data_IF_379669663007
#
_entry.id   IF_379669663007
#
_cell.length_a   1.000
_cell.length_b   1.000
_cell.length_c   1.000
_cell.angle_alpha   90.00
_cell.angle_beta   90.00
_cell.angle_gamma   90.00
#
_symmetry.space_group_name_H-M   'P 1'
#
loop_
_entity.id
_entity.type
_entity.pdbx_description
1 polymer ?
#
# COMPACT_ATOMS: atom_id res chain seq x y z
N UNK A 1 7.09 13.97 -22.50
CA UNK A 1 7.64 12.88 -21.64
C UNK A 1 7.21 13.83 -19.97
N UNK A 2 6.10 13.26 -19.10
CA UNK A 2 5.80 13.93 -17.96
C UNK A 2 7.15 14.93 -17.71
N UNK A 3 6.68 16.10 -17.23
CA UNK A 3 8.23 16.74 -16.53
C UNK A 3 8.36 15.60 -15.29
N UNK A 4 10.02 15.99 -14.78
CA UNK A 4 10.60 15.25 -13.33
C UNK A 4 9.77 15.60 -12.62
N UNK A 5 9.35 15.00 -11.79
CA UNK A 5 7.89 14.57 -10.61
C UNK A 5 8.92 14.65 -9.41
N UNK A 6 9.09 16.62 -8.94
CA UNK A 6 9.62 16.68 -8.13
C UNK A 6 9.55 15.74 -6.60
N UNK A 7 10.82 15.36 -5.99
CA UNK A 7 10.05 14.21 -5.17
C UNK A 7 9.79 12.67 -5.65
N UNK A 8 10.12 12.40 -7.15
CA UNK A 8 9.55 10.83 -7.36
C UNK A 8 10.31 10.22 -6.55
N UNK A 9 11.54 9.93 -6.57
CA UNK A 9 12.26 8.50 -4.99
C UNK A 9 11.40 8.64 -3.86
N UNK A 10 10.83 9.45 -3.52
CA UNK A 10 10.16 9.57 -2.05
C UNK A 10 8.83 9.36 -2.64
N UNK A 11 7.80 9.74 -3.31
CA UNK A 11 6.57 9.22 -4.06
C UNK A 11 6.93 7.69 -4.49
N UNK A 12 8.05 7.06 -4.85
CA UNK A 12 8.35 5.45 -5.07
C UNK A 12 8.53 4.72 -3.61
N UNK A 13 8.86 5.28 -2.97
CA UNK A 13 8.79 4.74 -1.30
C UNK A 13 7.68 4.93 -0.73
N UNK A 14 6.88 5.82 -0.91
CA UNK A 14 5.61 5.71 -0.01
C UNK A 14 4.81 4.71 -0.45
N UNK A 15 4.85 4.79 -2.03
CA UNK A 15 3.94 3.74 -2.95
C UNK A 15 4.22 2.43 -2.33
N UNK A 16 5.02 1.38 -2.63
CA UNK A 16 5.82 0.55 -2.12
C UNK A 16 5.36 0.46 -0.70
N UNK A 17 5.74 1.18 0.16
CA UNK A 17 5.15 0.90 1.66
C UNK A 17 3.50 0.46 1.44
N UNK A 18 2.87 1.54 1.20
CA UNK A 18 1.62 1.19 0.91
C UNK A 18 1.23 -0.54 0.35
N UNK A 19 1.65 -0.30 -0.38
CA UNK A 19 1.12 -1.52 -1.43
C UNK A 19 1.98 -3.16 -0.51
N UNK A 20 3.03 -2.91 -0.24
CA UNK A 20 3.13 -4.24 0.90
C UNK A 20 2.27 -4.21 1.84
N UNK A 21 2.08 -3.28 2.79
CA UNK A 21 0.93 -3.40 3.87
C UNK A 21 -0.27 -4.15 3.00
N UNK A 22 -0.80 -4.11 2.13
CA UNK A 22 -2.20 -4.62 1.06
C UNK A 22 -1.30 -5.93 0.89
N UNK A 23 -0.28 -6.36 0.03
CA UNK A 23 -0.31 -7.38 -0.07
C UNK A 23 0.32 -8.72 0.98
N UNK A 24 0.86 -8.18 1.99
CA UNK A 24 0.78 -8.37 3.63
C UNK A 24 -0.88 -8.77 4.09
N UNK A 25 -1.72 -7.98 3.98
CA UNK A 25 -3.11 -8.67 4.39
C UNK A 25 -3.99 -9.35 3.63
N UNK A 26 -2.93 -9.31 2.47
CA UNK A 26 -3.62 -10.56 1.10
C UNK A 26 -2.98 -11.88 1.19
N UNK A 27 -2.09 -12.08 2.01
CA UNK A 27 -1.40 -13.37 2.12
C UNK A 27 -1.58 -13.97 2.96
N UNK A 28 -1.59 -13.03 4.70
CA UNK A 28 -2.15 -13.48 5.67
C UNK A 28 -2.40 -12.37 6.83
N UNK A 29 -4.26 -12.21 6.51
CA UNK A 29 -4.87 -10.82 7.47
C UNK A 29 -4.91 -11.10 8.93
N UNK A 30 -4.19 -12.32 9.35
CA UNK A 30 -3.65 -11.85 11.18
C UNK A 30 -2.65 -10.87 11.44
N UNK A 31 -1.94 -11.29 10.28
CA UNK A 31 -0.40 -10.22 10.50
C UNK A 31 -0.33 -9.18 10.17
N UNK A 32 -1.48 -8.35 11.07
CA UNK A 32 -1.59 -7.03 10.90
C UNK A 32 -0.88 -6.38 11.37
N UNK A 33 0.32 -6.29 11.94
CA UNK A 33 1.28 -5.61 12.85
C UNK A 33 2.12 -4.97 11.78
N UNK A 34 2.70 -6.63 10.87
CA UNK A 34 3.28 -5.83 9.77
C UNK A 34 2.85 -4.84 8.76
N UNK A 35 1.97 -5.02 8.22
CA UNK A 35 0.90 -3.87 7.52
C UNK A 35 0.71 -2.73 8.16
N UNK A 36 0.56 -3.00 9.97
CA UNK A 36 0.66 -1.54 10.62
C UNK A 36 2.07 -0.84 10.47
N UNK A 37 3.07 -1.17 10.63
CA UNK A 37 4.32 -1.26 10.36
C UNK A 37 5.02 -0.52 9.25
N UNK A 38 4.46 -1.27 7.65
CA UNK A 38 4.68 -0.33 6.66
C UNK A 38 3.68 0.79 6.47
N UNK A 39 2.50 1.25 7.26
CA UNK A 39 1.75 2.08 6.77
C UNK A 39 2.41 3.37 8.04
N UNK A 40 2.80 3.25 9.14
CA UNK A 40 3.33 3.68 10.25
C UNK A 40 4.97 4.49 9.17
N UNK A 41 5.87 3.92 8.73
CA UNK A 41 6.73 3.99 8.09
C UNK A 41 6.50 5.10 6.82
N UNK A 42 5.46 4.59 6.26
CA UNK A 42 4.93 5.54 5.03
C UNK A 42 4.47 6.86 5.70
N UNK A 43 3.62 6.74 7.00
CA UNK A 43 3.45 8.27 7.04
C UNK A 43 4.53 9.04 7.92
N UNK A 44 5.22 8.38 8.18
CA UNK A 44 6.27 8.92 8.93
C UNK A 44 7.71 9.58 8.03
N UNK A 45 7.93 9.14 6.99
CA UNK A 45 8.50 9.20 5.73
C UNK A 45 7.68 10.49 5.46
N UNK A 46 6.41 10.39 4.96
CA UNK A 46 5.03 11.52 4.39
C UNK A 46 5.64 12.53 5.11
N UNK A 47 5.21 12.60 6.57
CA UNK A 47 5.50 13.52 7.46
C UNK A 47 6.96 14.05 7.68
N UNK A 48 7.83 14.03 7.75
CA UNK A 48 9.65 14.25 7.43
C UNK A 48 9.65 14.87 6.30
N UNK A 49 9.11 14.40 5.10
CA UNK A 49 9.38 14.93 3.82
C UNK A 49 8.50 16.23 3.19
N UNK A 50 7.09 16.17 4.35
CA UNK A 50 5.99 17.24 4.01
C UNK A 50 5.60 16.80 2.60
N UNK A 51 5.31 15.83 2.48
CA UNK A 51 4.62 15.78 1.28
C UNK A 51 3.11 14.94 2.04
N UNK A 52 2.69 15.72 0.07
CA UNK A 52 1.12 15.71 0.48
C UNK A 52 0.39 14.17 -0.46
N UNK A 53 0.23 13.53 0.86
CA UNK A 53 -0.66 12.58 -0.17
C UNK A 53 -2.18 12.90 0.11
N UNK A 54 -2.42 11.80 -1.08
CA UNK A 54 -3.94 12.26 -1.78
C UNK A 54 -4.91 11.63 -0.91
N UNK A 55 -6.09 12.38 -1.14
CA UNK A 55 -7.03 12.07 0.06
C UNK A 55 -7.66 10.67 0.19
N UNK A 56 -7.59 10.37 -0.96
CA UNK A 56 -7.90 8.61 -1.40
C UNK A 56 -7.10 8.27 -0.31
N UNK A 57 -6.12 7.69 -0.83
CA UNK A 57 -5.09 6.37 0.12
C UNK A 57 -5.20 7.12 1.86
N UNK A 58 -5.11 8.71 1.59
CA UNK A 58 -5.44 9.13 3.21
C UNK A 58 -6.20 8.46 4.30
N UNK A 59 -7.26 8.29 3.85
CA UNK A 59 -8.23 7.66 3.87
C UNK A 59 -8.50 6.29 4.13
N UNK A 60 -7.74 5.69 3.82
CA UNK A 60 -7.65 4.10 3.91
C UNK A 60 -6.82 4.00 5.69
N UNK A 61 -6.21 4.92 6.01
CA UNK A 61 -5.58 4.75 6.71
C UNK A 61 -5.72 5.38 8.35
N UNK A 62 -5.39 4.36 9.38
CA UNK A 62 -6.13 5.18 10.32
C UNK A 62 -5.12 6.02 10.94
N UNK A 63 -5.78 7.63 11.53
CA UNK A 63 -5.38 8.43 12.12
C UNK A 63 -4.20 8.39 13.46
N UNK A 64 -4.86 6.99 14.18
CA UNK A 64 -4.61 6.72 15.51
C UNK A 64 -3.30 5.65 15.53
N UNK A 65 -3.57 4.49 15.06
CA UNK A 65 -2.10 3.44 15.15
C UNK A 65 -1.87 2.90 13.66
N UNK A 66 -2.42 3.73 12.83
CA UNK A 66 -1.54 3.68 11.05
C UNK A 66 -2.05 2.38 10.76
N UNK A 67 -2.95 1.95 11.18
CA UNK A 67 -3.75 0.39 10.33
C UNK A 67 -4.00 0.54 9.21
N UNK A 68 -3.95 -0.18 8.50
CA UNK A 68 -4.73 -0.07 6.95
C UNK A 68 -6.46 -0.82 7.29
N UNK A 69 -7.03 0.25 6.94
CA UNK A 69 -8.52 0.35 7.10
C UNK A 69 -8.95 -0.32 5.67
N UNK A 70 -9.30 -1.63 5.97
CA UNK A 70 -10.09 -2.89 5.15
C UNK A 70 -11.27 -2.84 5.41
N UNK A 71 -12.71 -2.29 5.17
CA UNK A 71 -14.01 -2.60 5.58
C UNK A 71 -14.10 -4.68 5.25
N UNK A 72 -14.22 -4.67 6.97
CA UNK A 72 -14.82 -6.28 6.97
C UNK A 72 -13.61 -7.02 7.63
N UNK A 73 -12.32 -6.76 7.68
CA UNK A 73 -11.30 -6.72 7.94
C UNK A 73 -10.35 -6.28 9.51
N UNK A 74 -10.37 -5.27 9.08
CA UNK A 74 -9.67 -3.88 10.12
C UNK A 74 -10.32 -3.20 10.22
N UNK A 75 -11.33 -3.15 9.74
CA UNK A 75 -12.44 -1.76 9.96
C UNK A 75 -13.65 -2.15 9.77
N UNK A 76 -14.41 -1.40 10.52
CA UNK A 76 -16.35 -0.99 10.28
C UNK A 76 -16.64 0.17 9.19
N UNK A 77 -17.46 -0.07 8.07
CA UNK A 77 -18.10 0.80 7.79
C UNK A 77 -19.13 1.01 7.85
N UNK A 78 -19.90 1.74 7.82
CA UNK A 78 -21.03 2.22 8.14
C UNK A 78 -21.99 3.44 7.53
N UNK A 79 -23.19 3.48 7.11
CA UNK A 79 -23.55 4.72 6.72
C UNK A 79 -24.62 4.95 7.43
N UNK A 80 -23.96 6.38 7.99
CA UNK A 80 -25.55 6.80 8.67
C UNK A 80 -26.05 8.13 8.30
N UNK A 81 -27.36 8.34 8.72
CA UNK A 81 -27.88 9.91 8.61
C UNK A 81 -27.75 10.54 10.03
N UNK A 82 -27.75 11.62 9.85
CA UNK A 82 -28.06 12.93 10.57
C UNK A 82 -28.29 14.57 10.55
N UNK A 83 -29.16 14.67 10.86
CA UNK A 83 -29.30 16.17 10.20
C UNK A 83 -29.24 16.27 8.90
N UNK A 84 -30.34 15.53 8.18
CA UNK A 84 -30.64 15.82 6.73
C UNK A 84 -29.17 14.84 6.33
N UNK A 85 -28.08 15.01 6.67
CA UNK A 85 -26.77 14.31 5.63
C UNK A 85 -26.57 13.29 5.92
N UNK A 86 -25.74 12.40 5.01
CA UNK A 86 -25.28 10.90 5.23
C UNK A 86 -23.70 11.25 5.14
N UNK A 87 -23.30 10.05 6.04
CA UNK A 87 -22.31 9.62 6.65
C UNK A 87 -21.54 8.58 6.69
N UNK A 88 -20.47 8.35 5.94
CA UNK A 88 -19.91 7.15 6.17
C UNK A 88 -18.77 7.54 7.12
N UNK A 89 -18.83 6.37 7.90
CA UNK A 89 -18.44 6.46 9.16
C UNK A 89 -17.32 4.95 9.24
N UNK A 90 -16.02 5.14 9.52
CA UNK A 90 -15.16 4.34 9.11
C UNK A 90 -14.44 3.83 10.43
N UNK A 91 -14.64 2.80 10.99
CA UNK A 91 -14.09 2.72 12.87
C UNK A 91 -13.00 1.57 12.90
N UNK A 92 -11.83 1.74 13.19
CA UNK A 92 -10.93 1.11 13.59
C UNK A 92 -10.99 0.02 14.64
N UNK A 93 -10.82 -1.16 14.01
CA UNK A 93 -11.18 -2.39 14.84
C UNK A 93 -9.91 -2.82 15.74
N UNK A 94 -8.72 -1.95 15.83
CA UNK A 94 -7.83 -1.89 16.50
C UNK A 94 -7.82 -1.06 17.59
N UNK A 95 -7.95 0.06 17.23
CA UNK A 95 -7.88 1.37 18.32
C UNK A 95 -9.33 2.12 18.42
N UNK A 96 -10.02 1.63 17.74
CA UNK A 96 -11.47 2.10 17.59
C UNK A 96 -11.49 3.54 17.48
N UNK A 97 -10.91 4.18 16.87
CA UNK A 97 -11.35 5.69 16.29
C UNK A 97 -11.46 5.86 15.02
N UNK A 98 -12.33 6.44 15.31
CA UNK A 98 -13.09 6.86 13.81
C UNK A 98 -13.07 7.77 12.66
N UNK A 99 -13.34 7.73 11.57
CA UNK A 99 -13.27 8.53 10.80
C UNK A 99 -14.53 8.99 10.08
N UNK A 100 -14.77 10.39 9.62
CA UNK A 100 -16.22 10.40 9.43
C UNK A 100 -16.15 11.21 8.04
N UNK A 101 -17.11 10.91 6.89
CA UNK A 101 -17.13 11.38 5.42
C UNK A 101 -18.27 11.77 5.37
N UNK A 102 -18.69 13.18 4.79
CA UNK A 102 -19.61 13.19 4.43
C UNK A 102 -19.65 12.57 3.09
N UNK A 103 -21.37 12.20 2.74
CA UNK A 103 -21.57 10.89 1.89
C UNK A 103 -22.37 12.10 0.87
N UNK A 104 -21.78 13.10 -0.37
CA UNK A 104 -22.41 13.97 -0.61
C UNK A 104 -21.90 13.76 -2.44
N UNK A 105 -22.70 13.43 -3.37
CA UNK A 105 -22.78 13.06 -4.14
C UNK A 105 -22.27 14.67 -5.08
N UNK A 106 -22.41 15.62 -4.70
CA UNK A 106 -21.87 16.84 -5.31
C UNK A 106 -20.66 16.96 -5.39
N UNK A 107 -19.43 16.01 -4.52
CA UNK A 107 -18.48 16.61 -3.56
C UNK A 107 -17.54 15.54 -4.22
N UNK A 108 -16.61 16.25 -5.00
CA UNK A 108 -15.44 15.47 -5.76
C UNK A 108 -14.13 16.35 -4.87
N UNK A 109 -13.17 14.72 -4.99
CA UNK A 109 -11.94 15.41 -4.41
C UNK A 109 -11.15 16.27 -5.41
N UNK A 110 -10.64 17.03 -4.98
CA UNK A 110 -9.53 17.61 -6.01
C UNK A 110 -9.22 16.56 -7.38
N UNK A 111 -8.44 16.13 -7.02
CA UNK A 111 -7.89 14.58 -7.75
C UNK A 111 -8.43 14.18 -8.79
N UNK A 112 -9.72 14.14 -8.32
CA UNK A 112 -11.23 13.60 -9.22
C UNK A 112 -11.53 14.73 -9.94
N UNK A 113 -11.06 16.08 -9.94
CA UNK A 113 -11.67 17.18 -10.93
C UNK A 113 -10.98 17.17 -12.61
N UNK A 114 -11.46 17.37 -13.27
CA UNK A 114 -11.16 17.29 -14.86
C UNK A 114 -10.06 18.11 -14.72
N UNK A 115 -10.19 19.30 -14.40
CA UNK A 115 -9.11 20.36 -14.53
C UNK A 115 -7.89 20.54 -13.60
N UNK A 116 -7.52 19.39 -12.82
CA UNK A 116 -6.53 18.91 -11.96
C UNK A 116 -6.14 17.82 -12.91
N UNK A 117 -6.94 17.17 -13.72
CA UNK A 117 -6.04 15.75 -14.59
C UNK A 117 -5.50 16.45 -15.79
N UNK A 118 -6.11 17.87 -16.55
CA UNK A 118 -5.39 18.37 -17.33
C UNK A 118 -3.91 18.62 -17.76
N UNK A 119 -3.52 18.78 -16.43
CA UNK A 119 -2.02 18.81 -16.23
C UNK A 119 -0.95 17.70 -16.22
N UNK A 120 -2.13 16.90 -16.12
CA UNK A 120 -1.23 15.14 -16.56
C UNK A 120 -1.38 14.83 -17.95
N UNK A 121 -2.03 15.07 -18.15
CA UNK A 121 -2.88 14.99 -20.08
C UNK A 121 -2.16 15.80 -20.91
N UNK A 122 -1.75 17.03 -20.86
CA UNK A 122 -1.09 17.79 -21.25
C UNK A 122 0.29 17.31 -21.97
N UNK A 123 0.73 16.20 -21.09
CA UNK A 123 2.08 15.39 -21.16
C UNK A 123 2.13 13.91 -21.38
N UNK A 124 1.01 13.42 -21.85
CA UNK A 124 0.52 12.09 -21.81
C UNK A 124 0.14 11.85 -23.87
N UNK A 125 1.06 12.01 -24.51
CA UNK A 125 1.60 11.79 -25.83
C UNK A 125 0.30 10.52 -26.00
N UNK A 126 -0.34 9.59 -27.20
CA UNK A 126 -0.50 8.06 -26.92
C UNK A 126 0.63 7.68 -26.97
N UNK A 127 0.88 6.11 -26.20
CA UNK A 127 1.90 5.35 -26.38
C UNK A 127 2.02 4.80 -27.68
N UNK A 128 2.53 5.06 -28.24
CA UNK A 128 3.83 4.29 -29.23
C UNK A 128 3.62 3.04 -29.38
N UNK A 129 3.13 2.14 -30.43
CA UNK A 129 3.11 0.54 -29.96
C UNK A 129 4.62 -0.06 -30.02
N UNK A 130 5.10 -0.48 -28.75
CA UNK A 130 6.05 -1.25 -28.59
C UNK A 130 6.90 -1.76 -30.05
N UNK A 131 8.14 -1.88 -29.77
CA UNK A 131 8.62 -2.58 -30.75
C UNK A 131 8.61 -4.12 -30.71
N UNK A 132 7.98 -5.06 -31.51
CA UNK A 132 8.21 -6.33 -31.11
C UNK A 132 9.45 -6.74 -31.20
N UNK A 133 10.29 -7.17 -29.98
CA UNK A 133 11.71 -7.75 -29.50
C UNK A 133 10.66 -8.98 -29.15
N UNK A 134 10.30 -10.23 -30.29
CA UNK A 134 10.93 -11.89 -30.03
C UNK A 134 11.73 -12.15 -30.51
N UNK A 135 12.41 -12.10 -29.20
CA UNK A 135 13.67 -13.25 -29.29
C UNK A 135 13.54 -14.76 -28.06
N UNK A 136 13.59 -15.72 -29.07
CA UNK A 136 13.18 -16.92 -28.58
C UNK A 136 13.59 -17.39 -27.30
N UNK A 137 12.74 -18.03 -26.19
CA UNK A 137 13.19 -18.75 -25.20
C UNK A 137 14.03 -20.01 -25.53
N UNK A 138 15.49 -20.01 -25.04
CA UNK A 138 16.26 -21.54 -25.02
C UNK A 138 16.09 -22.79 -24.38
N UNK A 139 15.41 -23.20 -24.89
CA UNK A 139 15.04 -24.54 -24.57
C UNK A 139 16.30 -25.04 -24.41
N UNK A 140 16.72 -25.46 -23.07
CA UNK A 140 17.74 -26.59 -23.19
C UNK A 140 17.88 -26.94 -21.28
N UNK A 141 17.12 -27.98 -20.99
CA UNK A 141 17.85 -28.65 -19.50
C UNK A 141 19.21 -29.37 -19.74
N UNK A 142 19.75 -29.90 -18.97
CA UNK A 142 20.55 -30.81 -19.08
C UNK A 142 20.39 -31.73 -17.50
N UNK A 143 20.28 -32.97 -17.33
CA UNK A 143 20.23 -33.82 -16.95
C UNK A 143 21.92 -34.06 -15.89
N UNK A 144 21.96 -33.93 -14.75
CA UNK A 144 21.86 -35.10 -13.72
C UNK A 144 23.54 -35.86 -13.51
N UNK A 145 24.01 -35.34 -12.32
CA UNK A 145 24.44 -36.20 -11.80
C UNK A 145 25.27 -36.44 -10.38
N UNK A 146 24.76 -37.28 -9.23
CA UNK A 146 25.59 -38.00 -7.64
C UNK A 146 25.78 -37.15 -6.92
N UNK A 147 25.72 -37.25 -5.93
CA UNK A 147 26.02 -36.74 -4.47
C UNK A 147 27.74 -37.14 -4.43
N UNK A 148 27.96 -36.72 -2.94
CA UNK A 148 27.84 -37.57 -1.57
C UNK A 148 27.73 -36.58 -0.26
N UNK A 149 27.04 -36.91 0.65
CA UNK A 149 26.58 -36.00 1.71
C UNK A 149 27.78 -36.52 3.10
N UNK A 150 28.03 -35.51 3.79
CA UNK A 150 28.63 -35.70 5.10
C UNK A 150 27.91 -35.01 6.54
N UNK A 151 28.05 -35.17 7.73
CA UNK A 151 26.65 -35.46 8.25
C UNK A 151 26.69 -34.42 9.21
N UNK A 152 25.27 -34.83 10.12
CA UNK A 152 24.61 -34.29 11.00
C UNK A 152 25.89 -34.60 12.44
N UNK A 153 25.72 -33.74 12.88
CA UNK A 153 25.98 -33.96 14.55
C UNK A 153 25.43 -32.90 15.34
N UNK A 154 24.63 -33.46 16.12
CA UNK A 154 24.16 -32.87 17.11
C UNK A 154 24.84 -32.02 18.59
N UNK A 155 24.55 -31.48 18.97
CA UNK A 155 24.50 -31.03 20.42
C UNK A 155 23.78 -30.02 20.98
N UNK A 156 23.34 -30.56 22.23
CA UNK A 156 21.91 -29.36 22.92
C UNK A 156 22.83 -28.87 23.94
N UNK A 157 22.01 -27.88 24.73
CA UNK A 157 21.89 -27.48 25.84
C UNK A 157 23.31 -26.44 26.56
N UNK A 158 22.69 -25.48 27.07
CA UNK A 158 22.20 -25.19 28.37
C UNK A 158 22.07 -23.38 28.02
N UNK A 159 21.24 -22.37 28.21
CA UNK A 159 21.30 -20.86 28.31
C UNK A 159 22.02 -20.41 29.90
N UNK A 160 22.62 -19.92 29.60
CA UNK A 160 23.27 -19.35 31.36
C UNK A 160 22.68 -17.71 31.48
N UNK A 161 22.31 -17.71 32.88
CA UNK A 161 21.51 -16.36 33.55
C UNK A 161 22.57 -15.20 33.83
N UNK A 162 22.52 -14.06 33.64
CA UNK A 162 22.97 -13.02 34.34
C UNK A 162 22.61 -12.14 34.50
#
# INVERSE_FOLDING_TARGET
>A
MAGPVKDREAFQRLSFLYQAAHCVLAQDPENQALARFYCHTEKTIAKRLVLRQDPSVKRTLCRGCSSLLIPGLTSTQRQRRRRGQRWTIQTCLTCQRSQRFLNDPKHLLWGDRPEAQLGNQADSRPPQPLPNTAHPIPTHLPKEQAQPQVPITSDGFIPSSR
#
